data_IF_405813024177
#
_entry.id   IF_405813024177
#
_cell.length_a   1.000
_cell.length_b   1.000
_cell.length_c   1.000
_cell.angle_alpha   90.00
_cell.angle_beta   90.00
_cell.angle_gamma   90.00
#
_symmetry.space_group_name_H-M   'P 1'
#
loop_
_entity.id
_entity.type
_entity.pdbx_description
1 polymer ?
#
# COMPACT_ATOMS: atom_id res chain seq x y z
N UNK A 1 -30.46 31.88 27.12
CA UNK A 1 -30.35 30.17 27.41
C UNK A 1 -29.76 29.53 26.41
N UNK A 2 -28.43 29.15 26.35
CA UNK A 2 -28.07 28.60 24.86
C UNK A 2 -28.67 27.32 24.46
N UNK A 3 -29.31 27.51 23.64
CA UNK A 3 -29.23 25.88 22.83
C UNK A 3 -28.60 25.94 21.82
N UNK A 4 -27.20 25.51 21.96
CA UNK A 4 -26.19 25.26 21.35
C UNK A 4 -26.91 24.16 20.00
N UNK A 5 -27.12 24.45 18.83
CA UNK A 5 -27.42 23.38 17.85
C UNK A 5 -25.58 23.40 17.47
N UNK A 6 -24.84 22.02 17.83
CA UNK A 6 -23.91 20.97 17.53
C UNK A 6 -24.18 20.41 15.94
N UNK A 7 -23.61 21.16 14.98
CA UNK A 7 -23.31 21.11 13.99
C UNK A 7 -23.01 19.02 14.18
N UNK A 8 -23.90 18.43 13.67
CA UNK A 8 -22.38 17.10 13.52
C UNK A 8 -22.03 17.03 12.00
N UNK A 9 -21.09 18.23 11.97
CA UNK A 9 -19.74 17.79 11.01
C UNK A 9 -19.06 16.36 11.64
N UNK A 10 -19.36 15.16 10.80
CA UNK A 10 -19.17 13.48 11.34
C UNK A 10 -17.20 13.81 11.65
N UNK A 11 -17.26 14.47 12.98
CA UNK A 11 -16.21 14.65 14.34
C UNK A 11 -15.69 13.16 14.73
N UNK A 12 -15.19 11.87 14.00
CA UNK A 12 -14.55 11.20 14.90
C UNK A 12 -14.59 9.92 13.78
N UNK A 13 -13.48 9.90 13.07
CA UNK A 13 -12.78 8.75 12.78
C UNK A 13 -11.73 8.76 12.94
N UNK A 14 -11.55 8.42 14.72
CA UNK A 14 -10.32 7.90 15.27
C UNK A 14 -9.98 6.65 14.40
N UNK A 15 -9.30 6.85 13.21
CA UNK A 15 -8.45 5.48 13.06
C UNK A 15 -6.99 6.26 12.88
N UNK A 16 -6.62 5.15 13.88
CA UNK A 16 -4.87 5.72 13.96
C UNK A 16 -4.11 4.91 12.71
N UNK A 17 -4.01 5.54 11.41
CA UNK A 17 -3.32 5.43 10.51
C UNK A 17 -1.83 5.48 10.38
N UNK A 18 -1.08 4.56 9.61
CA UNK A 18 0.42 5.48 9.32
C UNK A 18 0.11 5.63 8.06
N UNK A 19 0.55 6.80 7.82
CA UNK A 19 0.70 7.38 6.06
C UNK A 19 2.14 7.30 6.15
N UNK A 20 3.00 6.09 4.82
CA UNK A 20 4.37 6.59 4.57
C UNK A 20 4.22 6.50 3.02
N UNK A 21 5.60 7.81 3.18
CA UNK A 21 5.56 7.78 1.28
C UNK A 21 7.54 7.52 1.30
N UNK A 22 7.14 6.56 0.07
CA UNK A 22 8.67 6.31 0.11
C UNK A 22 9.32 6.52 -1.74
N UNK A 23 10.21 7.35 -1.26
CA UNK A 23 11.62 7.64 -2.65
C UNK A 23 12.98 7.11 -2.19
N UNK A 24 13.57 6.29 -3.49
CA UNK A 24 14.46 5.87 -3.83
C UNK A 24 15.65 6.77 -4.60
N UNK A 25 17.02 7.70 -4.04
CA UNK A 25 17.33 8.21 -5.04
C UNK A 25 19.08 7.46 -4.82
N UNK A 26 20.16 7.92 -6.22
CA UNK A 26 21.13 7.53 -5.78
C UNK A 26 21.93 8.64 -5.62
N UNK A 27 22.82 8.94 -4.77
CA UNK A 27 23.29 10.32 -4.63
C UNK A 27 25.11 9.80 -5.11
N UNK A 28 25.78 10.58 -6.22
CA UNK A 28 26.65 10.53 -7.12
C UNK A 28 28.02 11.50 -6.27
N UNK A 29 29.22 10.58 -6.27
CA UNK A 29 30.40 11.04 -6.41
C UNK A 29 30.79 11.01 -7.61
N UNK A 30 31.19 11.61 -8.78
CA UNK A 30 31.10 11.98 -10.14
C UNK A 30 32.27 10.95 -10.71
N UNK A 31 32.01 9.91 -11.64
CA UNK A 31 32.38 10.00 -12.85
C UNK A 31 33.50 9.10 -13.09
N UNK A 32 34.45 8.79 -12.19
CA UNK A 32 35.66 7.99 -12.74
C UNK A 32 35.46 6.49 -11.76
N UNK A 33 35.18 7.00 -10.46
CA UNK A 33 35.14 5.49 -9.39
C UNK A 33 33.51 5.06 -9.44
N UNK A 34 33.58 3.40 -9.11
CA UNK A 34 31.98 3.41 -9.16
C UNK A 34 31.76 3.10 -7.50
N UNK A 35 31.44 4.31 -7.04
CA UNK A 35 31.22 4.81 -5.48
C UNK A 35 30.41 5.60 -5.57
N UNK A 36 29.60 5.28 -5.32
CA UNK A 36 28.07 5.80 -4.42
C UNK A 36 27.28 5.67 -3.68
N UNK A 37 26.61 6.68 -2.73
CA UNK A 37 25.70 5.72 -1.75
C UNK A 37 24.12 5.75 -1.97
N UNK A 38 23.29 5.14 -1.98
CA UNK A 38 21.62 5.50 -2.31
C UNK A 38 21.14 5.69 -1.02
N UNK A 39 19.88 6.21 -0.95
CA UNK A 39 18.97 6.20 0.12
C UNK A 39 18.00 6.12 -0.22
N UNK A 40 17.04 5.35 1.26
CA UNK A 40 15.50 5.25 0.96
C UNK A 40 15.01 6.41 1.75
N UNK A 41 14.14 7.37 1.66
CA UNK A 41 13.32 8.41 2.04
C UNK A 41 11.94 7.64 2.70
N UNK A 42 11.78 7.95 3.71
CA UNK A 42 10.59 7.34 4.15
C UNK A 42 10.31 8.37 5.18
N UNK A 43 8.78 9.19 4.69
CA UNK A 43 8.06 10.19 5.12
C UNK A 43 7.29 9.85 6.06
N UNK A 44 6.66 10.05 7.17
CA UNK A 44 5.47 10.07 8.03
C UNK A 44 4.07 11.17 7.23
N UNK A 45 2.83 10.94 7.30
CA UNK A 45 1.94 12.30 7.00
C UNK A 45 1.17 12.50 7.64
N UNK A 46 0.98 12.94 8.80
CA UNK A 46 -0.11 13.03 10.14
C UNK A 46 -1.44 13.71 10.10
N UNK A 47 -2.08 13.00 10.52
CA UNK A 47 -3.51 13.37 10.69
C UNK A 47 -3.69 14.56 11.67
N UNK A 48 -4.32 15.82 10.71
CA UNK A 48 -4.58 17.30 11.36
C UNK A 48 -5.92 17.03 12.73
N UNK A 49 -5.75 18.21 13.42
CA UNK A 49 -7.18 18.17 13.94
C UNK A 49 -8.63 17.86 13.16
N UNK A 50 -8.71 18.16 12.14
CA UNK A 50 -9.75 18.34 11.68
C UNK A 50 -10.41 16.64 11.29
N UNK A 51 -8.79 15.83 10.66
CA UNK A 51 -9.12 14.83 10.16
C UNK A 51 -8.25 14.31 8.84
N UNK A 52 -7.92 15.66 8.39
CA UNK A 52 -7.05 15.89 7.12
C UNK A 52 -5.37 15.26 7.07
N UNK A 53 -5.27 14.07 5.72
CA UNK A 53 -3.87 13.76 5.86
C UNK A 53 -2.88 15.28 5.11
N UNK A 54 -2.32 15.42 6.15
CA UNK A 54 -1.21 16.16 5.86
C UNK A 54 -0.12 15.84 5.14
N UNK A 55 0.86 16.25 5.00
CA UNK A 55 2.55 16.33 4.08
C UNK A 55 3.76 16.57 5.46
N UNK A 56 3.24 16.79 6.22
CA UNK A 56 3.90 16.67 7.43
C UNK A 56 4.40 15.74 8.28
N UNK A 57 5.54 15.19 9.07
CA UNK A 57 5.48 14.27 9.92
C UNK A 57 7.17 14.35 10.32
N UNK A 58 7.55 13.00 10.82
CA UNK A 58 8.83 12.66 10.89
C UNK A 58 9.29 12.25 9.69
N UNK A 59 10.44 12.35 9.75
CA UNK A 59 11.42 11.26 8.23
C UNK A 59 12.27 11.23 8.35
N UNK A 60 12.52 9.21 7.72
CA UNK A 60 13.88 8.21 8.31
C UNK A 60 14.41 8.08 7.08
N UNK A 61 15.55 8.22 6.82
CA UNK A 61 17.13 7.66 5.87
C UNK A 61 17.41 7.14 5.87
N UNK A 62 17.11 5.51 5.43
CA UNK A 62 18.31 4.62 4.83
C UNK A 62 19.28 5.00 3.97
N UNK A 63 20.45 4.90 4.57
CA UNK A 63 21.65 4.74 3.80
C UNK A 63 22.37 4.17 3.89
N UNK A 64 22.61 3.32 2.79
CA UNK A 64 23.35 2.48 2.13
C UNK A 64 24.44 2.75 0.69
N UNK A 65 25.29 1.24 1.04
CA UNK A 65 26.46 1.06 -0.72
C UNK A 65 25.70 1.05 -1.19
N UNK A 66 26.02 1.45 -2.76
CA UNK A 66 25.14 1.36 -3.83
C UNK A 66 25.48 -0.21 -4.72
N UNK A 67 26.82 -0.21 -3.99
CA UNK A 67 27.97 -1.18 -5.16
C UNK A 67 27.50 -2.22 -3.83
N UNK A 68 27.53 -2.44 -2.69
CA UNK A 68 27.03 -3.59 -1.65
C UNK A 68 25.86 -4.22 -1.25
N UNK A 69 24.91 -2.85 -1.35
CA UNK A 69 23.34 -3.62 -1.10
C UNK A 69 22.72 -2.91 -2.24
N UNK A 70 22.00 -3.75 -2.61
CA UNK A 70 20.84 -3.59 -3.75
C UNK A 70 19.81 -3.04 -3.50
N UNK A 71 19.28 -2.30 -3.99
CA UNK A 71 17.77 -1.81 -3.41
C UNK A 71 16.85 -2.86 -3.81
N UNK A 72 15.97 -3.76 -2.97
CA UNK A 72 15.25 -4.70 -3.15
C UNK A 72 13.99 -4.08 -2.00
N UNK A 73 12.91 -5.35 -2.71
CA UNK A 73 11.57 -5.11 -1.67
C UNK A 73 11.69 -5.73 -0.26
N UNK A 74 12.94 -6.48 0.17
CA UNK A 74 13.33 -6.91 1.62
C UNK A 74 14.14 -6.04 2.09
N UNK A 75 14.63 -5.08 1.68
CA UNK A 75 15.25 -3.67 2.59
C UNK A 75 14.06 -2.83 3.22
N UNK A 76 13.42 -2.88 2.16
CA UNK A 76 12.20 -1.94 2.26
C UNK A 76 11.16 -2.24 3.24
N UNK A 77 10.37 -3.63 3.41
CA UNK A 77 10.60 -4.09 4.70
C UNK A 77 10.74 -4.06 5.75
N UNK A 78 12.43 -4.23 5.82
CA UNK A 78 13.62 -4.45 6.85
C UNK A 78 13.28 -2.46 7.88
N UNK A 79 13.50 -1.88 6.82
CA UNK A 79 13.84 -0.56 7.15
C UNK A 79 12.15 0.36 7.55
N UNK A 80 10.95 -0.52 6.94
CA UNK A 80 9.99 -0.14 7.58
C UNK A 80 9.84 -0.94 9.17
N UNK A 81 10.15 -2.00 9.29
CA UNK A 81 10.59 -2.32 10.65
C UNK A 81 11.49 -1.84 11.66
N UNK A 82 12.43 -1.30 10.77
CA UNK A 82 13.18 -0.12 11.51
C UNK A 82 12.55 1.41 12.07
N UNK A 83 12.20 1.70 11.26
CA UNK A 83 11.43 2.74 11.54
C UNK A 83 10.21 2.98 12.56
N UNK A 84 9.11 1.55 12.66
CA UNK A 84 8.10 2.09 13.78
C UNK A 84 9.16 1.84 15.04
N UNK A 85 9.94 1.81 15.41
CA UNK A 85 10.53 1.26 16.33
C UNK A 85 11.46 3.13 16.30
N UNK A 86 11.84 3.77 15.95
CA UNK A 86 12.10 5.26 16.05
C UNK A 86 10.95 5.97 16.99
N UNK A 87 11.97 6.47 17.86
CA UNK A 87 11.02 7.20 19.40
C UNK A 87 10.48 8.41 18.30
N UNK A 88 10.98 8.98 17.27
CA UNK A 88 10.45 10.18 16.25
C UNK A 88 8.49 9.87 15.68
N UNK A 89 8.96 8.54 15.03
CA UNK A 89 7.87 7.82 14.78
C UNK A 89 6.88 7.37 15.36
N UNK A 90 6.87 7.77 16.77
CA UNK A 90 6.06 6.70 17.86
C UNK A 90 4.37 7.24 17.76
N UNK A 91 4.64 8.96 17.78
CA UNK A 91 3.08 9.31 17.28
C UNK A 91 2.52 8.86 15.65
N UNK A 92 3.19 9.06 15.12
CA UNK A 92 2.81 8.14 13.61
C UNK A 92 2.13 6.82 13.56
N UNK A 93 2.78 6.12 14.34
CA UNK A 93 3.17 4.57 14.04
C UNK A 93 2.51 3.50 15.33
N UNK A 94 2.51 4.25 16.19
CA UNK A 94 1.94 3.17 17.23
C UNK A 94 0.64 3.79 17.61
N UNK A 95 0.20 2.75 18.25
CA UNK A 95 -1.38 2.91 19.49
C UNK A 95 -1.01 3.29 20.74
N UNK A 96 -2.10 3.28 21.32
CA UNK A 96 -2.45 3.97 22.66
C UNK A 96 -1.33 2.44 23.50
N UNK A 97 -1.21 1.54 22.55
CA UNK A 97 -0.73 0.07 23.57
C UNK A 97 0.56 0.07 22.98
N UNK A 98 1.38 0.82 22.35
CA UNK A 98 2.67 0.92 21.77
C UNK A 98 2.58 0.00 20.64
N UNK A 99 1.51 -0.73 20.04
CA UNK A 99 1.93 -1.34 19.20
C UNK A 99 1.70 -0.86 17.66
N UNK A 100 2.09 -1.42 16.41
CA UNK A 100 1.80 -0.72 15.22
C UNK A 100 0.62 -0.77 15.42
N UNK A 101 0.27 0.72 14.74
CA UNK A 101 -1.51 0.83 14.07
C UNK A 101 -1.93 0.12 13.42
N UNK A 102 -3.24 -0.39 13.95
CA UNK A 102 -3.62 -1.33 12.90
C UNK A 102 -4.09 -1.31 11.18
N UNK A 103 -3.65 0.00 11.22
CA UNK A 103 -4.37 0.29 9.42
C UNK A 103 -2.88 0.77 9.07
N UNK A 104 -2.20 0.27 7.57
CA UNK A 104 -1.11 1.18 7.62
C UNK A 104 -1.22 1.02 6.46
N UNK A 105 -0.74 2.40 5.19
CA UNK A 105 -0.88 3.32 3.98
C UNK A 105 0.59 3.50 3.37
N UNK A 106 0.83 2.52 2.79
CA UNK A 106 2.51 3.20 1.96
C UNK A 106 2.13 3.69 1.06
N UNK A 107 2.38 4.55 0.64
CA UNK A 107 2.29 5.29 -1.11
C UNK A 107 4.08 5.27 -1.54
N UNK A 108 4.43 5.13 -2.69
CA UNK A 108 5.50 4.54 -3.48
C UNK A 108 5.98 5.33 -4.52
N UNK A 109 6.99 5.37 -5.15
CA UNK A 109 7.42 6.28 -6.13
C UNK A 109 6.88 4.62 -7.56
N UNK A 110 6.74 4.37 -7.11
CA UNK A 110 6.89 2.48 -7.91
C UNK A 110 7.70 2.06 -8.84
N UNK A 111 8.84 2.35 -8.36
CA UNK A 111 10.19 1.62 -9.16
C UNK A 111 9.69 -0.04 -8.83
N UNK A 112 11.07 -0.11 -9.71
CA UNK A 112 10.70 -1.71 -9.99
C UNK A 112 10.57 -2.95 -8.44
N UNK A 113 11.15 -2.27 -7.40
CA UNK A 113 11.53 -3.19 -5.94
C UNK A 113 10.39 -2.86 -5.22
N UNK A 114 9.08 -1.51 -5.20
CA UNK A 114 8.60 -1.02 -4.31
C UNK A 114 7.31 -1.23 -5.25
N UNK A 115 6.68 -1.57 -6.72
CA UNK A 115 6.00 -1.37 -7.13
C UNK A 115 4.65 -2.64 -6.79
N UNK A 116 3.79 -2.29 -6.44
CA UNK A 116 2.62 -3.49 -5.80
C UNK A 116 2.35 -4.26 -6.80
N UNK A 117 2.38 -3.99 -8.05
CA UNK A 117 2.54 -5.25 -9.08
C UNK A 117 3.00 -6.42 -8.80
N UNK A 118 4.20 -6.59 -7.98
CA UNK A 118 5.46 -7.34 -8.60
C UNK A 118 5.18 -8.11 -7.18
N UNK A 119 5.82 -9.89 -7.27
CA UNK A 119 5.74 -10.73 -6.14
C UNK A 119 6.59 -10.21 -5.16
N UNK A 120 7.66 -9.75 -5.55
CA UNK A 120 8.85 -9.65 -4.74
C UNK A 120 8.07 -8.53 -3.20
N UNK A 121 7.45 -7.60 -3.86
CA UNK A 121 6.75 -6.80 -3.35
C UNK A 121 5.78 -7.46 -2.27
N UNK A 122 4.76 -7.97 -2.85
CA UNK A 122 3.64 -8.91 -1.92
C UNK A 122 4.23 -9.70 -0.98
N UNK A 123 5.07 -10.41 -1.21
CA UNK A 123 5.57 -11.34 -0.25
C UNK A 123 6.86 -10.70 1.33
N UNK A 124 7.34 -9.01 0.65
CA UNK A 124 7.72 -8.13 1.32
C UNK A 124 6.28 -7.53 2.56
N UNK A 125 5.34 -7.14 1.87
CA UNK A 125 4.20 -6.65 2.57
C UNK A 125 3.39 -7.92 3.34
N UNK A 126 2.98 -8.58 2.76
CA UNK A 126 2.55 -10.20 3.86
C UNK A 126 3.74 -9.97 4.91
N UNK A 127 4.78 -9.90 5.06
CA UNK A 127 5.72 -9.97 6.27
C UNK A 127 5.67 -9.07 7.37
N UNK A 128 5.63 -8.12 6.70
CA UNK A 128 4.86 -6.52 7.33
C UNK A 128 3.70 -6.86 7.88
N UNK A 129 2.69 -7.11 6.84
CA UNK A 129 1.45 -7.42 7.76
C UNK A 129 1.17 -8.62 8.90
N UNK A 130 1.89 -9.75 8.84
CA UNK A 130 2.02 -10.44 9.98
C UNK A 130 2.47 -10.63 11.06
N UNK A 131 4.21 -9.79 10.73
CA UNK A 131 5.08 -9.31 11.85
C UNK A 131 4.23 -8.25 12.98
N UNK A 132 3.28 -7.33 12.47
CA UNK A 132 2.51 -6.60 13.19
C UNK A 132 1.15 -6.49 13.01
N UNK A 133 1.01 -7.89 12.99
CA UNK A 133 -0.38 -8.10 13.38
C UNK A 133 -1.94 -6.35 12.93
N UNK A 134 -1.37 -6.65 11.49
CA UNK A 134 -2.72 -5.60 11.01
C UNK A 134 -4.01 -5.44 10.81
N UNK A 135 -4.62 -5.16 10.76
CA UNK A 135 -6.03 -5.03 9.76
C UNK A 135 -6.46 -4.98 8.94
N UNK A 136 -5.20 -3.98 8.23
CA UNK A 136 -4.81 -3.72 7.20
C UNK A 136 -3.77 -3.22 6.77
N UNK A 137 -2.90 -3.32 5.20
CA UNK A 137 -2.18 -3.19 4.86
C UNK A 137 -2.44 -2.16 3.26
N UNK A 138 -2.13 -1.08 2.67
CA UNK A 138 -2.58 -1.20 1.74
C UNK A 138 -0.73 -0.34 0.75
N UNK A 139 -0.47 -0.70 -0.05
CA UNK A 139 0.77 -0.26 -1.29
C UNK A 139 0.38 -0.25 -2.22
N UNK A 140 -0.12 1.55 -2.05
CA UNK A 140 -0.27 2.56 -3.52
C UNK A 140 0.49 3.10 -4.61
N UNK A 141 0.77 3.19 -5.65
CA UNK A 141 1.91 3.80 -5.97
C UNK A 141 0.88 4.52 -7.41
N UNK A 142 1.31 5.78 -7.74
CA UNK A 142 1.03 6.93 -8.95
C UNK A 142 0.96 6.15 -9.96
N UNK A 143 -0.23 6.30 -11.19
CA UNK A 143 -0.53 5.74 -11.81
C UNK A 143 0.78 7.13 -13.39
N UNK A 144 1.24 6.79 -14.29
CA UNK A 144 2.12 7.53 -15.00
C UNK A 144 1.65 8.88 -14.85
N UNK A 145 2.31 9.76 -15.41
CA UNK A 145 2.45 11.49 -15.37
C UNK A 145 1.37 12.16 -13.89
N UNK A 146 2.05 11.29 -12.72
CA UNK A 146 0.86 11.77 -11.50
C UNK A 146 2.03 11.62 -10.66
N UNK A 147 3.58 12.17 -10.88
CA UNK A 147 4.29 12.06 -10.32
C UNK A 147 4.46 13.34 -9.05
N UNK A 148 3.97 14.14 -9.89
CA UNK A 148 4.15 16.02 -9.21
C UNK A 148 3.13 15.72 -7.82
N UNK A 149 2.17 14.48 -7.59
CA UNK A 149 1.43 14.41 -6.14
C UNK A 149 2.16 13.51 -5.55
N UNK A 150 3.54 12.91 -5.30
CA UNK A 150 4.11 12.17 -4.70
C UNK A 150 5.01 13.19 -3.65
N UNK A 151 3.91 12.61 -1.95
CA UNK A 151 4.03 13.72 -1.06
C UNK A 151 6.01 13.48 -0.46
N UNK A 152 6.79 12.34 -0.78
CA UNK A 152 7.89 12.55 -0.61
C UNK A 152 8.74 13.48 -1.51
N UNK A 153 7.94 13.67 -2.98
CA UNK A 153 9.30 14.61 -3.47
C UNK A 153 9.60 16.10 -3.33
N UNK A 154 8.00 16.21 -2.65
CA UNK A 154 8.63 17.59 -2.14
C UNK A 154 9.65 17.89 -1.05
N UNK A 155 9.78 16.59 -0.15
CA UNK A 155 10.41 16.17 0.70
C UNK A 155 12.32 16.56 0.26
N UNK A 156 12.16 16.01 -1.06
CA UNK A 156 13.56 15.65 -1.23
C UNK A 156 14.03 17.13 -1.50
N UNK A 157 13.11 18.22 -1.74
CA UNK A 157 13.85 19.79 -1.92
C UNK A 157 14.69 20.04 -0.77
N UNK A 158 14.27 20.42 0.74
CA UNK A 158 15.04 20.33 1.72
C UNK A 158 16.41 19.21 1.86
N UNK A 159 16.04 17.97 1.64
CA UNK A 159 16.99 17.53 1.70
C UNK A 159 18.47 17.22 0.14
N UNK A 160 18.37 17.96 -0.90
CA UNK A 160 19.08 18.20 -1.53
C UNK A 160 19.73 19.43 -1.49
N UNK A 161 19.08 20.74 -0.70
CA UNK A 161 19.83 21.57 -0.46
C UNK A 161 20.90 21.21 0.10
N UNK A 162 20.88 20.65 1.29
CA UNK A 162 21.88 19.67 2.65
C UNK A 162 23.24 19.72 1.80
N UNK A 163 22.79 19.22 1.00
CA UNK A 163 23.57 18.07 -0.18
C UNK A 163 25.00 18.97 -0.84
N UNK A 164 24.29 20.26 -1.02
CA UNK A 164 25.05 21.46 -1.90
C UNK A 164 26.35 21.76 -1.21
N UNK A 165 27.19 21.51 -2.00
CA UNK A 165 28.96 21.40 -1.59
C UNK A 165 29.30 20.22 -0.44
N UNK A 166 28.58 19.76 -0.49
CA UNK A 166 28.89 18.23 1.01
C UNK A 166 29.97 17.37 0.07
N UNK A 167 31.29 17.35 0.45
CA UNK A 167 32.21 16.38 -0.07
C UNK A 167 32.21 15.31 1.17
N UNK A 168 31.99 14.03 0.53
CA UNK A 168 31.73 12.50 1.40
C UNK A 168 32.84 12.09 1.30
N UNK A 169 33.69 11.74 2.72
CA UNK A 169 34.93 10.84 2.44
C UNK A 169 34.71 9.71 2.28
N UNK A 170 35.47 9.34 1.11
CA UNK A 170 35.64 8.48 0.40
C UNK A 170 37.18 7.37 0.56
N UNK A 171 38.14 8.09 1.11
CA UNK A 171 38.98 7.05 1.43
C UNK A 171 39.83 7.25 2.64
N UNK A 172 38.77 8.07 3.91
CA UNK A 172 38.69 8.38 4.74
C UNK A 172 40.11 7.32 5.99
N UNK A 173 39.82 5.73 5.64
CA UNK A 173 40.93 5.02 6.35
C UNK A 173 41.78 4.10 5.19
N UNK A 174 42.53 4.99 4.26
CA UNK A 174 43.27 4.66 2.87
C UNK A 174 42.47 4.18 2.00
N UNK A 175 43.39 4.71 1.16
CA UNK A 175 43.08 4.31 -0.60
C UNK A 175 42.73 2.77 -0.45
N UNK A 176 41.32 2.46 -0.98
CA UNK A 176 41.12 1.03 -1.11
C UNK A 176 40.92 0.89 -2.63
N UNK A 177 41.23 1.94 -3.43
CA UNK A 177 41.57 1.81 -5.11
C UNK A 177 43.11 1.27 -5.70
N UNK A 178 43.00 0.81 -6.69
CA UNK A 178 44.52 0.94 -7.88
C UNK A 178 43.99 2.35 -8.57
N UNK A 179 45.21 2.62 -9.47
CA UNK A 179 45.38 3.89 -10.26
C UNK A 179 44.66 4.04 -11.32
N UNK A 180 43.76 2.87 -11.44
CA UNK A 180 42.23 3.24 -12.72
C UNK A 180 41.04 3.14 -12.22
N UNK A 181 40.84 3.14 -10.18
CA UNK A 181 40.05 3.32 -9.72
C UNK A 181 39.19 1.95 -9.35
N UNK A 182 39.88 0.45 -9.75
CA UNK A 182 39.15 -0.60 -9.29
C UNK A 182 39.58 -0.70 -8.02
N UNK A 183 38.84 -1.59 -7.16
CA UNK A 183 39.10 -2.07 -5.59
C UNK A 183 39.97 -3.27 -5.72
N UNK A 184 41.04 -2.74 -4.65
CA UNK A 184 42.16 -3.85 -4.55
C UNK A 184 41.90 -3.96 -3.06
N UNK A 185 41.01 -3.60 -2.22
CA UNK A 185 41.01 -3.89 -0.89
C UNK A 185 39.38 -3.10 -0.33
N UNK A 186 38.46 -4.49 -0.30
CA UNK A 186 36.69 -5.08 -0.54
C UNK A 186 36.67 -4.49 1.09
N UNK A 187 37.19 -5.20 2.07
CA UNK A 187 36.93 -4.31 3.20
C UNK A 187 37.32 -3.03 3.78
N UNK A 188 38.79 -2.92 3.65
CA UNK A 188 38.57 -1.31 3.26
C UNK A 188 37.57 -0.28 3.11
N UNK A 189 37.62 -0.72 1.55
CA UNK A 189 36.15 -0.16 0.68
C UNK A 189 34.85 -0.44 1.72
N UNK A 190 33.90 -1.11 2.13
CA UNK A 190 32.86 -1.31 2.75
C UNK A 190 33.49 -0.41 4.54
N UNK A 191 34.68 -0.23 4.81
CA UNK A 191 34.74 0.25 5.76
C UNK A 191 34.67 2.07 5.55
N UNK A 192 35.50 2.71 4.58
CA UNK A 192 34.82 3.57 3.76
C UNK A 192 33.66 3.70 3.51
N UNK A 193 32.83 3.38 2.59
CA UNK A 193 30.85 3.48 2.15
C UNK A 193 30.85 3.95 3.44
N UNK A 194 30.79 3.07 4.62
CA UNK A 194 30.20 3.08 5.69
C UNK A 194 30.35 4.61 6.32
N UNK A 195 31.84 4.89 6.71
CA UNK A 195 31.61 6.40 7.04
C UNK A 195 31.52 7.61 6.16
N UNK A 196 31.57 6.99 4.72
CA UNK A 196 30.71 8.64 3.86
C UNK A 196 29.63 8.33 3.86
N UNK A 197 28.42 7.11 4.48
CA UNK A 197 26.88 7.31 4.38
C UNK A 197 26.62 7.58 6.11
N UNK A 198 27.61 7.33 7.23
CA UNK A 198 27.39 7.84 8.49
C UNK A 198 27.78 9.59 8.62
N UNK A 199 28.56 10.14 7.21
CA UNK A 199 28.58 11.68 7.33
C UNK A 199 27.75 12.15 6.72
N UNK A 200 26.79 11.30 5.51
CA UNK A 200 25.71 11.89 5.07
C UNK A 200 24.66 11.52 6.24
N UNK A 201 24.56 10.39 7.37
CA UNK A 201 23.36 10.62 8.17
C UNK A 201 23.59 12.06 8.75
N UNK A 202 24.73 12.32 9.32
CA UNK A 202 25.07 13.19 10.47
C UNK A 202 23.96 14.48 9.59
N UNK A 203 24.76 14.58 8.59
CA UNK A 203 24.70 16.24 7.86
C UNK A 203 22.69 16.19 7.55
N UNK A 204 21.85 15.12 7.17
CA UNK A 204 20.69 14.88 7.08
C UNK A 204 19.99 14.96 8.38
N UNK A 205 20.97 14.11 9.66
CA UNK A 205 20.14 14.34 10.94
C UNK A 205 19.79 15.69 11.43
N UNK A 206 20.81 16.55 11.37
CA UNK A 206 20.49 18.07 11.32
C UNK A 206 19.07 18.59 10.65
N UNK A 207 18.59 18.07 9.46
CA UNK A 207 17.80 18.81 9.16
C UNK A 207 16.31 18.87 10.20
N UNK A 208 15.45 19.77 9.61
CA UNK A 208 14.12 19.81 10.16
C UNK A 208 13.29 20.08 8.68
N UNK A 209 11.99 19.40 8.66
CA UNK A 209 11.68 19.63 7.27
C UNK A 209 9.66 20.06 8.30
N UNK A 210 9.51 21.14 8.06
CA UNK A 210 7.94 21.08 8.37
C UNK A 210 7.91 20.68 10.36
N UNK A 211 8.73 21.34 10.54
CA UNK A 211 9.34 21.44 11.89
C UNK A 211 9.39 19.57 12.79
N UNK A 212 9.35 18.80 11.28
CA UNK A 212 9.55 17.24 12.26
C UNK A 212 11.19 16.92 11.96
N UNK A 213 11.61 16.04 13.38
CA UNK A 213 12.74 15.93 12.83
C UNK A 213 13.05 15.03 11.54
N UNK A 214 14.48 14.85 10.64
CA UNK A 214 14.87 13.80 9.73
C UNK A 214 15.43 13.31 10.52
N UNK A 215 15.84 12.02 10.67
CA UNK A 215 16.59 10.86 11.52
C UNK A 215 16.85 9.93 10.02
N UNK A 216 18.39 10.16 10.17
CA UNK A 216 19.24 9.06 9.45
C UNK A 216 20.03 8.03 9.53
N UNK A 217 20.58 7.07 9.07
CA UNK A 217 21.61 6.25 9.19
C UNK A 217 21.81 5.22 8.29
N UNK A 218 22.56 5.10 8.50
CA UNK A 218 23.69 3.89 7.25
C UNK A 218 23.31 2.66 7.87
N UNK A 219 23.01 2.33 6.44
CA UNK A 219 22.38 0.77 7.41
C UNK A 219 23.27 -0.30 5.96
N UNK A 220 24.29 -1.06 7.22
CA UNK A 220 24.75 -2.28 6.19
C UNK A 220 23.71 -3.60 6.31
N UNK A 221 23.78 -4.03 5.15
CA UNK A 221 23.42 -5.29 4.30
C UNK A 221 24.08 -6.52 5.15
N UNK A 222 23.42 -6.51 6.35
CA UNK A 222 23.15 -8.14 6.94
C UNK A 222 22.37 -9.04 5.81
N UNK A 223 22.96 -9.81 5.85
CA UNK A 223 22.60 -11.02 4.96
C UNK A 223 21.04 -10.88 5.22
N UNK A 224 20.49 -10.15 4.07
CA UNK A 224 18.70 -10.11 3.88
C UNK A 224 18.29 -11.91 4.56
N UNK A 225 17.64 -12.01 5.50
CA UNK A 225 16.43 -13.29 5.25
C UNK A 225 15.98 -13.37 4.27
N UNK A 226 16.03 -13.70 3.25
CA UNK A 226 15.38 -13.31 2.16
C UNK A 226 13.84 -14.08 2.26
N UNK A 227 13.14 -13.06 1.64
CA UNK A 227 11.85 -13.73 2.43
C UNK A 227 11.90 -14.49 1.40
N UNK A 228 10.78 -15.65 2.14
CA UNK A 228 10.79 -16.78 1.60
C UNK A 228 9.47 -16.97 0.15
N UNK A 229 10.77 -17.17 -1.18
CA UNK A 229 9.93 -17.42 -2.78
C UNK A 229 8.40 -17.53 -2.84
N UNK A 230 8.08 -18.30 -2.17
CA UNK A 230 6.95 -19.29 -1.99
C UNK A 230 5.96 -18.50 -1.46
N UNK A 231 5.39 -17.78 -2.02
CA UNK A 231 4.15 -17.34 -1.97
C UNK A 231 2.82 -18.31 -1.53
N UNK A 232 2.15 -17.71 -0.89
CA UNK A 232 0.43 -18.81 0.04
C UNK A 232 -0.28 -18.62 -1.03
N UNK A 233 -0.43 -19.11 -2.27
CA UNK A 233 -1.63 -18.62 -2.82
C UNK A 233 -2.87 -18.62 -2.29
N UNK A 234 -3.35 -19.76 -1.25
CA UNK A 234 -4.50 -19.89 -0.61
C UNK A 234 -4.56 -18.87 0.24
N UNK A 235 -3.69 -18.81 0.94
CA UNK A 235 -3.83 -17.49 1.74
C UNK A 235 -3.81 -15.80 1.07
N UNK A 236 -3.28 -16.07 0.12
CA UNK A 236 -3.62 -14.52 -0.99
C UNK A 236 -4.91 -14.60 -1.79
N UNK A 237 -5.76 -15.61 -1.42
CA UNK A 237 -6.64 -15.70 -2.51
C UNK A 237 -7.72 -15.13 -0.98
N UNK A 238 -7.70 -15.27 -0.11
CA UNK A 238 -8.37 -14.86 1.34
C UNK A 238 -7.94 -13.30 2.33
N UNK A 239 -6.83 -13.01 1.44
CA UNK A 239 -6.23 -11.90 2.28
C UNK A 239 -6.23 -10.49 1.23
N UNK A 240 -5.85 -10.97 -0.21
CA UNK A 240 -5.43 -9.73 -0.79
C UNK A 240 -6.10 -9.83 -2.40
N UNK A 241 -5.99 -8.03 -2.22
CA UNK A 241 -6.32 -7.85 -3.94
C UNK A 241 -5.21 -6.94 -4.38
N UNK A 242 -4.66 -7.84 -5.27
CA UNK A 242 -3.16 -7.12 -5.90
C UNK A 242 -4.14 -6.38 -7.57
N UNK A 243 -3.73 -5.65 -7.31
CA UNK A 243 -3.38 -4.71 -8.60
C UNK A 243 -2.56 -3.93 -9.28
N UNK A 244 -2.58 -3.36 -10.84
CA UNK A 244 -1.19 -2.78 -10.91
C UNK A 244 -0.66 -1.79 -10.69
N UNK A 245 -1.49 -0.84 -9.82
CA UNK A 245 -1.32 0.22 -8.98
C UNK A 245 -1.39 0.40 -7.41
N UNK A 246 -2.16 -0.95 -7.26
CA UNK A 246 -2.62 -1.12 -5.47
C UNK A 246 -2.80 -2.59 -5.13
N UNK A 247 -1.72 -2.48 -3.76
CA UNK A 247 -1.70 -3.94 -2.75
C UNK A 247 -2.84 -3.55 -1.67
N UNK A 248 -3.42 -4.12 -1.72
CA UNK A 248 -4.44 -4.21 -0.52
C UNK A 248 -3.99 -5.69 0.55
N UNK A 249 -3.48 -6.03 1.73
CA UNK A 249 -3.94 -6.91 2.62
C UNK A 249 -4.83 -6.21 3.82
N UNK A 250 -6.23 -7.11 3.87
CA UNK A 250 -6.94 -6.96 5.09
C UNK A 250 -7.12 -8.49 5.54
N UNK A 251 -7.18 -8.79 7.01
CA UNK A 251 -7.57 -9.41 7.95
C UNK A 251 -8.79 -9.73 7.26
N UNK A 252 -9.17 -11.34 7.70
CA UNK A 252 -10.23 -12.29 7.31
C UNK A 252 -10.95 -12.19 8.67
N UNK A 253 -11.88 -12.53 8.75
CA UNK A 253 -13.25 -12.52 9.52
C UNK A 253 -12.93 -14.21 9.95
N UNK A 254 -12.40 -15.10 9.72
CA UNK A 254 -11.50 -16.23 10.40
C UNK A 254 -10.35 -16.00 11.54
N UNK A 255 -11.32 -16.40 13.23
CA UNK A 255 -10.53 -16.24 14.01
C UNK A 255 -9.17 -16.93 14.08
N UNK A 256 -9.57 -18.57 13.75
CA UNK A 256 -8.50 -18.98 13.38
C UNK A 256 -7.30 -18.79 12.59
N UNK A 257 -7.35 -18.03 11.82
CA UNK A 257 -6.47 -17.72 10.76
C UNK A 257 -6.23 -15.92 10.73
N UNK A 258 -6.61 -15.21 11.61
CA UNK A 258 -6.04 -13.94 11.77
C UNK A 258 -6.29 -13.31 13.08
N UNK A 259 -7.72 -14.02 14.14
CA UNK A 259 -7.88 -13.75 15.38
C UNK A 259 -8.54 -12.06 15.53
N UNK A 260 -9.02 -11.68 16.25
CA UNK A 260 -9.59 -10.52 16.53
C UNK A 260 -9.00 -9.15 15.54
N UNK A 261 -10.29 -8.43 15.68
CA UNK A 261 -9.62 -7.55 14.75
C UNK A 261 -9.66 -5.88 15.65
N UNK A 262 -8.41 -5.90 15.39
CA UNK A 262 -7.90 -4.48 16.03
C UNK A 262 -8.42 -2.78 15.87
N UNK A 263 -9.19 -2.46 15.24
CA UNK A 263 -9.54 -2.11 14.43
C UNK A 263 -11.46 -1.99 14.14
N UNK A 264 -12.18 -0.74 14.08
CA UNK A 264 -13.41 -0.80 13.24
C UNK A 264 -13.92 -0.94 11.74
N UNK A 265 -12.63 -1.16 10.92
CA UNK A 265 -12.50 -1.41 9.93
C UNK A 265 -13.53 -1.72 9.02
N UNK A 266 -14.00 -2.73 9.92
CA UNK A 266 -15.16 -3.99 8.63
C UNK A 266 -16.74 -2.84 9.34
N UNK A 267 -16.78 -2.33 9.75
CA UNK A 267 -17.91 -1.52 10.07
C UNK A 267 -18.17 -0.16 8.68
N UNK A 268 -17.02 0.36 8.21
CA UNK A 268 -16.77 0.90 6.85
C UNK A 268 -16.59 0.65 5.93
N UNK A 269 -16.02 -0.82 5.74
CA UNK A 269 -15.31 -1.48 4.59
C UNK A 269 -15.74 -2.61 4.43
N UNK A 270 -17.11 -2.78 4.64
CA UNK A 270 -18.11 -4.30 4.59
C UNK A 270 -17.83 -5.21 3.93
N UNK A 271 -17.19 -4.50 2.70
CA UNK A 271 -16.65 -5.40 1.53
C UNK A 271 -14.95 -5.88 1.79
N UNK A 272 -14.36 -5.25 3.01
CA UNK A 272 -12.55 -5.86 2.89
C UNK A 272 -12.02 -5.11 2.23
N UNK A 273 -12.33 -4.89 1.29
CA UNK A 273 -11.30 -4.17 0.00
C UNK A 273 -11.71 -2.98 -0.36
N UNK A 274 -11.14 -1.94 -1.26
CA UNK A 274 -11.55 -0.23 -1.30
C UNK A 274 -11.95 -0.78 -2.25
N UNK A 275 -12.85 -0.06 -2.79
CA UNK A 275 -13.57 -0.33 -4.26
C UNK A 275 -12.41 0.51 -5.20
N UNK A 276 -12.98 0.21 -6.41
CA UNK A 276 -12.78 0.73 -7.51
C UNK A 276 -12.66 2.40 -7.87
N UNK A 277 -11.59 2.92 -8.14
CA UNK A 277 -11.53 4.41 -8.62
C UNK A 277 -12.49 4.50 -9.84
N UNK A 278 -13.57 4.90 -9.51
CA UNK A 278 -14.70 5.04 -11.26
C UNK A 278 -15.10 6.30 -10.79
N UNK A 279 -15.01 6.78 -12.45
CA UNK A 279 -15.31 8.23 -12.91
C UNK A 279 -16.20 8.40 -12.70
N UNK A 280 -17.38 9.11 -12.24
CA UNK A 280 -18.51 9.48 -12.74
C UNK A 280 -18.95 11.21 -13.74
N UNK A 281 -19.98 11.15 -14.24
CA UNK A 281 -20.67 11.98 -14.63
C UNK A 281 -22.25 12.76 -13.91
N UNK A 282 -22.68 14.07 -14.04
CA UNK A 282 -23.93 14.23 -13.89
C UNK A 282 -24.29 14.50 -15.19
N UNK A 283 -25.25 13.23 -15.39
CA UNK A 283 -26.35 12.92 -16.14
C UNK A 283 -28.05 14.16 -16.26
N UNK A 284 -28.93 13.49 -16.99
CA UNK A 284 -29.89 14.37 -17.02
C UNK A 284 -30.58 13.78 -16.10
N UNK A 285 -30.58 12.54 -15.51
CA UNK A 285 -31.46 11.53 -14.67
C UNK A 285 -30.50 11.15 -13.13
N UNK A 286 -29.50 12.17 -12.66
CA UNK A 286 -28.80 12.10 -12.19
C UNK A 286 -26.79 11.39 -12.06
N UNK A 287 -26.12 10.88 -11.64
CA UNK A 287 -24.99 10.54 -11.49
C UNK A 287 -24.82 9.16 -12.30
N UNK A 288 -24.21 8.96 -13.31
CA UNK A 288 -24.22 7.47 -14.36
C UNK A 288 -22.37 7.39 -14.26
N UNK A 289 -22.13 6.51 -14.55
CA UNK A 289 -20.57 5.94 -15.17
C UNK A 289 -19.98 7.32 -15.99
N UNK A 290 -18.99 7.48 -16.48
CA UNK A 290 -18.27 8.00 -17.27
C UNK A 290 -17.79 6.76 -18.29
N UNK A 291 -18.34 7.05 -19.77
CA UNK A 291 -17.94 6.02 -20.38
C UNK A 291 -16.72 6.33 -21.34
N UNK A 292 -16.12 7.74 -21.76
CA UNK A 292 -14.92 8.32 -22.36
C UNK A 292 -14.06 8.57 -21.31
N UNK A 293 -12.86 8.58 -22.38
CA UNK A 293 -11.69 9.48 -21.56
C UNK A 293 -11.70 11.12 -21.67
N UNK A 294 -12.81 11.49 -22.59
CA UNK A 294 -12.79 12.97 -23.33
C UNK A 294 -13.89 13.59 -22.73
N UNK A 295 -14.28 13.47 -21.61
CA UNK A 295 -16.18 13.98 -21.18
C UNK A 295 -15.60 15.54 -19.98
N UNK A 296 -15.67 16.96 -20.56
CA UNK A 296 -15.55 17.48 -19.63
C UNK A 296 -16.80 17.44 -18.23
N UNK A 297 -16.65 18.06 -17.41
CA UNK A 297 -17.08 17.44 -15.83
C UNK A 297 -17.25 16.49 -15.45
N UNK A 298 -16.07 15.07 -15.71
CA UNK A 298 -15.94 13.85 -15.17
C UNK A 298 -15.12 14.60 -13.67
N UNK A 299 -15.93 13.47 -12.75
CA UNK A 299 -14.95 13.39 -11.28
C UNK A 299 -14.71 12.06 -10.87
N UNK A 300 -13.93 11.60 -10.46
CA UNK A 300 -13.90 10.53 -9.40
C UNK A 300 -14.14 10.89 -7.97
N UNK A 301 -15.29 9.79 -7.63
CA UNK A 301 -16.03 10.05 -6.55
C UNK A 301 -14.92 10.06 -5.63
N UNK A 302 -15.35 10.18 -4.34
CA UNK A 302 -14.25 9.98 -2.92
C UNK A 302 -14.81 8.76 -2.56
N UNK A 303 -13.61 8.14 -1.71
CA UNK A 303 -14.01 7.18 -0.97
C UNK A 303 -15.23 6.77 -0.63
N UNK A 304 -15.69 7.33 0.11
CA UNK A 304 -17.00 7.16 0.92
C UNK A 304 -18.42 7.06 -0.18
N UNK A 305 -17.98 7.77 -1.65
CA UNK A 305 -19.21 8.46 -2.34
C UNK A 305 -19.08 6.85 -3.42
N UNK A 306 -17.93 6.67 -3.05
CA UNK A 306 -18.04 5.02 -4.25
C UNK A 306 -18.32 3.84 -3.32
N UNK A 307 -18.11 3.94 -2.01
CA UNK A 307 -18.53 3.31 -1.28
C UNK A 307 -19.70 2.81 -1.39
N UNK A 308 -21.05 4.11 -1.11
CA UNK A 308 -22.41 4.34 -1.25
C UNK A 308 -22.66 3.36 -2.97
N UNK A 309 -22.28 4.10 -3.66
CA UNK A 309 -22.32 3.51 -5.15
C UNK A 309 -21.68 2.33 -5.46
N UNK A 310 -21.59 1.33 -4.61
CA UNK A 310 -21.17 0.11 -4.98
C UNK A 310 -22.23 -0.63 -5.64
N UNK A 311 -23.03 -0.53 -4.85
CA UNK A 311 -24.81 -1.22 -5.98
C UNK A 311 -25.12 -1.10 -7.26
N UNK A 312 -24.38 0.61 -7.44
CA UNK A 312 -24.64 1.10 -8.33
C UNK A 312 -23.70 0.95 -9.65
N UNK A 313 -22.46 0.31 -9.46
CA UNK A 313 -21.59 0.08 -10.14
C UNK A 313 -21.18 -1.10 -10.41
N UNK A 314 -21.70 -2.47 -9.42
CA UNK A 314 -22.38 -3.34 -9.71
C UNK A 314 -22.76 -3.80 -10.96
N UNK A 315 -24.24 -2.56 -10.97
CA UNK A 315 -26.03 -3.35 -11.80
C UNK A 315 -25.10 -2.73 -12.91
N UNK A 316 -24.47 -1.12 -13.64
CA UNK A 316 -23.93 -1.26 -14.37
C UNK A 316 -23.05 -1.70 -15.21
N UNK A 317 -22.44 -2.26 -14.57
CA UNK A 317 -21.26 -2.63 -15.54
C UNK A 317 -21.66 -4.44 -15.90
N UNK A 318 -22.65 -4.80 -14.93
CA UNK A 318 -23.26 -6.35 -15.25
C UNK A 318 -21.92 -6.97 -14.68
N UNK A 319 -21.42 -6.65 -13.50
CA UNK A 319 -20.38 -7.26 -12.59
C UNK A 319 -20.52 -7.44 -11.20
N UNK A 320 -20.17 -8.68 -11.18
CA UNK A 320 -20.10 -9.23 -9.49
C UNK A 320 -19.15 -8.50 -8.72
N UNK A 321 -17.86 -8.19 -9.72
CA UNK A 321 -16.63 -7.59 -9.22
C UNK A 321 -16.09 -6.58 -10.47
N UNK A 322 -15.75 -5.63 -9.82
CA UNK A 322 -15.17 -4.66 -10.90
C UNK A 322 -13.58 -4.68 -10.65
N UNK A 323 -12.80 -4.84 -11.51
CA UNK A 323 -11.25 -5.11 -11.34
C UNK A 323 -10.66 -3.30 -10.37
N UNK A 324 -10.23 -3.31 -10.12
CA UNK A 324 -9.72 -2.01 -8.98
C UNK A 324 -9.39 -1.26 -10.19
N UNK A 325 -8.31 -1.33 -11.25
CA UNK A 325 -7.81 -0.95 -12.45
C UNK A 325 -8.48 -0.13 -13.45
N UNK A 326 -9.80 -1.15 -13.77
CA UNK A 326 -10.73 -1.32 -14.51
C UNK A 326 -11.06 -0.11 -15.78
N UNK A 327 -10.76 1.52 -14.76
CA UNK A 327 -10.97 2.47 -15.69
C UNK A 327 -9.39 3.56 -15.89
N UNK A 328 -8.43 2.49 -15.52
CA UNK A 328 -7.06 3.06 -16.03
C UNK A 328 -7.06 2.64 -17.93
N UNK A 329 -6.36 3.48 -18.15
CA UNK A 329 -6.26 3.63 -19.31
C UNK A 329 -5.00 3.35 -20.33
N UNK A 330 -3.62 2.88 -19.35
CA UNK A 330 -2.77 2.08 -18.91
C UNK A 330 -2.72 0.73 -19.20
N UNK A 331 -4.27 0.28 -18.56
CA UNK A 331 -4.35 -1.41 -18.55
C UNK A 331 -5.45 -1.87 -18.74
N UNK A 332 -6.53 -0.91 -19.52
CA UNK A 332 -7.64 -1.42 -20.42
C UNK A 332 -7.26 -2.31 -21.25
N UNK A 333 -6.36 -2.66 -22.06
CA UNK A 333 -5.81 -3.79 -23.09
C UNK A 333 -5.65 -4.69 -22.21
N UNK A 334 -4.84 -4.88 -21.25
CA UNK A 334 -4.74 -6.25 -20.53
C UNK A 334 -5.27 -6.59 -19.48
N UNK A 335 -6.99 -5.76 -19.18
CA UNK A 335 -7.64 -6.28 -18.25
C UNK A 335 -8.22 -7.68 -18.63
N UNK A 336 -8.86 -8.11 -19.52
CA UNK A 336 -8.97 -9.08 -19.98
C UNK A 336 -8.31 -10.53 -19.87
N UNK A 337 -7.01 -10.39 -20.14
CA UNK A 337 -6.39 -11.25 -20.18
C UNK A 337 -5.76 -11.59 -18.72
N UNK A 338 -6.33 -10.73 -17.64
CA UNK A 338 -5.66 -10.62 -16.41
C UNK A 338 -6.82 -11.14 -15.53
N UNK A 339 -8.22 -11.08 -15.68
CA UNK A 339 -9.46 -12.21 -14.98
C UNK A 339 -9.47 -13.19 -15.09
N UNK A 340 -9.43 -14.06 -13.85
CA UNK A 340 -9.42 -15.63 -14.26
C UNK A 340 -10.57 -15.71 -14.20
N UNK A 341 -11.02 -16.72 -15.01
CA UNK A 341 -12.01 -17.16 -16.06
C UNK A 341 -12.90 -18.39 -15.35
N UNK A 342 -12.63 -18.55 -13.50
CA UNK A 342 -13.34 -19.53 -12.74
C UNK A 342 -14.05 -18.49 -12.47
N UNK A 343 -12.69 -17.42 -11.17
CA UNK A 343 -13.92 -16.64 -10.08
C UNK A 343 -14.20 -15.37 -10.32
N UNK A 344 -13.56 -15.31 -12.03
CA UNK A 344 -13.42 -13.70 -12.02
C UNK A 344 -12.54 -12.61 -11.11
N UNK A 345 -11.56 -12.83 -10.46
CA UNK A 345 -10.51 -12.24 -9.64
C UNK A 345 -9.76 -11.48 -10.96
N UNK A 346 -9.61 -10.53 -10.54
CA UNK A 346 -8.62 -9.43 -11.70
C UNK A 346 -6.92 -10.04 -10.99
N UNK A 347 -6.23 -9.77 -11.68
CA UNK A 347 -4.63 -9.65 -10.95
C UNK A 347 -3.53 -8.70 -12.07
N UNK A 348 -2.64 -8.32 -11.55
CA UNK A 348 -1.77 -7.20 -11.76
C UNK A 348 -1.07 -7.72 -13.27
N UNK A 349 -1.12 -9.19 -12.87
CA UNK A 349 -0.24 -9.80 -14.26
C UNK A 349 -0.32 -11.34 -14.65
N UNK A 350 -0.66 -11.57 -16.11
CA UNK A 350 -1.10 -12.75 -16.56
C UNK A 350 -0.03 -13.98 -15.91
N UNK A 351 0.80 -13.77 -15.42
CA UNK A 351 1.68 -14.90 -14.35
C UNK A 351 0.92 -15.15 -13.25
N UNK A 352 0.61 -14.11 -12.24
CA UNK A 352 -0.21 -14.08 -10.73
C UNK A 352 -1.93 -15.07 -11.43
N UNK A 353 -2.03 -14.33 -12.58
CA UNK A 353 -3.61 -15.18 -12.62
C UNK A 353 -3.05 -16.53 -13.18
N UNK A 354 -2.16 -16.76 -13.71
CA UNK A 354 -1.99 -17.98 -13.77
C UNK A 354 -1.41 -19.21 -12.50
N UNK A 355 -0.71 -18.40 -11.60
CA UNK A 355 -0.46 -19.12 -10.31
C UNK A 355 -1.76 -19.31 -9.25
N UNK A 356 -2.35 -18.05 -9.12
CA UNK A 356 -3.72 -18.22 -8.83
C UNK A 356 -4.89 -19.11 -9.53
N UNK A 357 -4.87 -19.43 -10.58
CA UNK A 357 -5.38 -20.44 -11.31
C UNK A 357 -5.18 -22.29 -10.79
N UNK A 358 -3.92 -22.54 -10.31
CA UNK A 358 -3.43 -23.76 -9.65
C UNK A 358 -4.27 -23.45 -8.57
N UNK A 359 -4.93 -23.29 -7.50
CA UNK A 359 -5.31 -23.35 -6.48
C UNK A 359 -7.22 -23.72 -6.86
N UNK A 360 -8.10 -23.60 -7.93
CA UNK A 360 -8.74 -24.14 -8.65
C UNK A 360 -8.77 -25.63 -8.95
N UNK A 361 -7.63 -26.04 -10.08
CA UNK A 361 -7.34 -27.30 -10.04
C UNK A 361 -7.29 -28.09 -8.65
N UNK A 362 -6.36 -27.52 -7.36
CA UNK A 362 -6.03 -28.13 -6.33
C UNK A 362 -7.40 -28.35 -6.17
N UNK A 363 -8.97 -27.34 -5.69
CA UNK A 363 -9.75 -27.73 -4.85
C UNK A 363 -10.73 -28.45 -6.05
N UNK A 364 -10.78 -28.56 -7.13
CA UNK A 364 -11.24 -29.57 -8.09
C UNK A 364 -10.94 -31.13 -7.08
N UNK A 365 -9.48 -31.08 -6.96
CA UNK A 365 -8.87 -32.50 -7.33
C UNK A 365 -9.47 -33.33 -5.87
N UNK A 366 -9.28 -32.14 -4.88
CA UNK A 366 -9.83 -32.73 -3.74
C UNK A 366 -11.60 -33.18 -3.63
N UNK A 367 -12.54 -32.34 -4.17
CA UNK A 367 -13.64 -32.71 -4.38
C UNK A 367 -13.31 -34.06 -4.99
N UNK A 368 -12.75 -34.25 -6.13
CA UNK A 368 -13.06 -35.52 -6.62
C UNK A 368 -12.36 -36.99 -5.93
N UNK A 369 -11.27 -36.50 -4.97
CA UNK A 369 -10.57 -37.39 -3.87
C UNK A 369 -11.76 -37.57 -2.93
N UNK A 370 -12.24 -36.70 -2.11
CA UNK A 370 -13.58 -37.01 -1.12
C UNK A 370 -15.05 -37.14 -1.30
N UNK A 371 -14.92 -37.13 -3.18
CA UNK A 371 -16.05 -38.50 -3.55
C UNK A 371 -15.65 -39.39 -3.96
N UNK A 372 -14.50 -39.69 -4.32
CA UNK A 372 -13.90 -40.99 -4.43
C UNK A 372 -13.74 -41.97 -2.86
N UNK A 373 -13.52 -41.45 -2.05
CA UNK A 373 -13.62 -41.96 -1.07
C UNK A 373 -14.45 -41.91 0.03
N UNK A 374 -15.88 -41.71 -0.63
CA UNK A 374 -17.15 -41.43 0.00
C UNK A 374 -17.85 -42.93 -0.68
N UNK A 375 -17.76 -43.63 -1.10
CA UNK A 375 -18.48 -44.63 -2.26
C UNK A 375 -18.03 -46.27 -1.45
N UNK A 376 -18.67 -46.34 0.25
CA UNK A 376 -18.62 -47.51 0.69
C UNK A 376 -19.59 -47.15 2.20
N UNK A 377 -21.24 -47.26 2.05
CA UNK A 377 -22.17 -47.57 3.12
C UNK A 377 -23.36 -46.80 2.64
N UNK A 378 -24.29 -47.51 2.31
CA UNK A 378 -25.59 -47.33 2.89
C UNK A 378 -26.91 -46.79 2.37
N UNK A 379 -27.82 -46.56 1.51
CA UNK A 379 -29.21 -46.30 1.43
C UNK A 379 -29.70 -45.49 2.74
N UNK A 380 -30.05 -44.16 2.54
CA UNK A 380 -31.43 -44.00 2.87
C UNK A 380 -31.28 -42.15 2.21
N UNK A 381 -32.66 -42.59 1.38
CA UNK A 381 -33.15 -40.76 0.89
C UNK A 381 -33.53 -39.94 1.85
N UNK A 382 -33.70 -38.73 1.81
CA UNK A 382 -34.78 -38.57 1.72
C UNK A 382 -34.48 -36.99 0.92
N UNK A 383 -36.09 -36.58 0.25
CA UNK A 383 -36.67 -35.89 -0.03
C UNK A 383 -35.93 -33.99 0.26
N UNK A 384 -36.22 -33.60 -0.95
CA UNK A 384 -36.05 -32.31 -1.64
C UNK A 384 -37.31 -31.32 -0.12
N UNK A 385 -37.33 -30.50 0.59
CA UNK A 385 -37.79 -29.69 1.70
C UNK A 385 -37.30 -27.79 1.27
N UNK A 386 -37.74 -27.50 0.64
CA UNK A 386 -37.79 -25.91 0.21
C UNK A 386 -37.43 -25.06 1.56
N UNK A 387 -36.18 -24.81 1.63
CA UNK A 387 -36.13 -23.52 3.00
C UNK A 387 -35.48 -22.21 2.42
N UNK A 388 -36.56 -21.51 1.95
CA UNK A 388 -36.66 -19.79 2.15
C UNK A 388 -37.60 -19.66 3.59
N UNK A 389 -36.32 -18.77 4.44
CA UNK A 389 -36.65 -17.78 4.85
C UNK A 389 -35.24 -17.66 6.17
N UNK A 390 -34.32 -16.62 5.99
CA UNK A 390 -34.18 -15.52 7.18
C UNK A 390 -32.73 -14.99 6.59
N UNK A 391 -33.44 -13.99 5.91
CA UNK A 391 -32.23 -12.87 5.40
C UNK A 391 -33.02 -11.54 5.21
N UNK A 392 -33.86 -11.54 5.69
CA UNK A 392 -34.69 -9.83 6.01
C UNK A 392 -35.33 -9.18 6.60
N UNK A 393 -35.02 -9.49 7.99
CA UNK A 393 -34.58 -8.81 8.98
C UNK A 393 -33.17 -7.99 9.17
N UNK A 394 -32.74 -7.96 8.73
CA UNK A 394 -31.30 -6.63 9.03
C UNK A 394 -31.19 -5.61 7.97
N UNK A 395 -32.27 -5.67 7.54
CA UNK A 395 -32.81 -4.07 6.33
C UNK A 395 -33.42 -2.86 7.32
N UNK A 396 -33.33 -2.60 8.41
CA UNK A 396 -33.99 -1.36 8.81
C UNK A 396 -32.85 -0.39 9.28
N UNK A 397 -32.28 0.15 8.42
CA UNK A 397 -31.38 1.47 8.52
C UNK A 397 -31.19 2.39 6.97
N UNK A 398 -32.85 2.87 6.61
CA UNK A 398 -32.60 3.49 5.48
C UNK A 398 -32.55 5.11 5.86
N UNK A 399 -31.30 5.24 5.58
CA UNK A 399 -30.68 6.71 5.65
C UNK A 399 -31.13 7.49 4.77
N UNK A 400 -32.41 8.33 4.40
CA UNK A 400 -32.82 9.27 3.05
C UNK A 400 -32.01 10.57 3.68
N UNK A 401 -30.91 10.47 2.85
CA UNK A 401 -30.42 11.93 2.64
C UNK A 401 -31.15 13.23 1.60
N UNK A 402 -31.67 14.04 2.65
CA UNK A 402 -32.72 15.30 2.46
C UNK A 402 -32.51 15.88 1.48
N UNK A 403 -31.02 16.47 1.24
CA UNK A 403 -30.16 17.54 0.11
C UNK A 403 -29.21 16.90 -0.59
N UNK A 404 -29.35 16.31 -2.04
CA UNK A 404 -28.02 15.76 -2.32
C UNK A 404 -27.26 17.16 -2.92
N UNK A 405 -27.49 18.27 -3.06
CA UNK A 405 -26.85 18.93 -3.57
C UNK A 405 -25.22 19.55 -2.45
N UNK A 406 -25.62 19.46 -1.28
CA UNK A 406 -24.78 19.81 -0.19
C UNK A 406 -23.38 18.67 -0.54
N UNK A 407 -24.12 17.41 -1.01
CA UNK A 407 -23.10 16.46 -0.93
C UNK A 407 -22.26 16.23 -2.35
N UNK A 408 -22.72 16.64 -3.63
CA UNK A 408 -22.65 16.72 -5.00
C UNK A 408 -21.09 17.85 -4.69
N UNK A 409 -20.91 18.81 -3.75
CA UNK A 409 -20.06 19.79 -3.90
C UNK A 409 -18.74 19.41 -4.05
N UNK A 410 -17.91 19.79 -5.08
CA UNK A 410 -16.64 19.12 -5.07
C UNK A 410 -15.47 19.46 -4.04
N UNK A 411 -14.62 18.93 -3.64
CA UNK A 411 -13.72 19.06 -2.35
C UNK A 411 -13.01 20.08 -2.84
N UNK A 412 -12.86 21.00 -3.93
CA UNK A 412 -11.91 22.09 -4.15
C UNK A 412 -12.24 22.97 -4.80
N UNK A 413 -13.78 23.47 -4.02
CA UNK A 413 -14.08 24.73 -4.32
C UNK A 413 -13.84 26.17 -3.12
N UNK A 414 -12.46 25.76 -2.15
CA UNK A 414 -12.05 26.22 -1.28
C UNK A 414 -10.53 26.06 -0.93
N UNK A 415 -10.45 26.46 -1.86
CA UNK A 415 -8.36 26.72 -1.47
C UNK A 415 -8.03 27.89 -2.99
#
# INVERSE_FOLDING_TARGET
MDRTISNIVLKSMYMEHIFLTVNYRNLICPSLFNQSVTNNVYAACLINNAGDVGYSGPTYIAIRSAKHDKSISANHRDDFNRLVKLQEFNSAALDSSNNVKPIVIITVDGGPDENPRFPKTLASSIDIFKTHNLDALFVLTHAPGQSAFNAVERRMAPLSHDLSGLILPHDHFGTHLDANGNTIDLELEKQNFKKAGEVLAEAWSNTVIDSHPVVASYVNSSFTSQVSSKIDESWCDRHVLQSQYTLQIVRCNSQDCCGEWRSNYLQVFSQRFLPPPVPFVQGSSGLVIAESDSEQDRFCGSLFQRLQLSKLIHKELNSSSVPFDYFCTSVKQSIPKRICNICNKYFPTMERRKNHCKIHKSKITIIDTEISSSDENEHHEPTLQSINKSADDQLKNIYIIHDLAEWLKPTFEEI
#
